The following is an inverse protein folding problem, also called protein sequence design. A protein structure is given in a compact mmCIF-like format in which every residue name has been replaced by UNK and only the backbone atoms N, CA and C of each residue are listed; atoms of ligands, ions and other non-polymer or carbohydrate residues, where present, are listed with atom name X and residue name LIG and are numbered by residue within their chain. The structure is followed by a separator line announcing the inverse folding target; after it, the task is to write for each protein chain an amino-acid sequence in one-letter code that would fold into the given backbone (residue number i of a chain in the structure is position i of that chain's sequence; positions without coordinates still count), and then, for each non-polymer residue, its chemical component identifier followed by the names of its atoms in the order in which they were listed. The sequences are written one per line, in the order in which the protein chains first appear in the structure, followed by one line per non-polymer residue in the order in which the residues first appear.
data_IF_091763548484
#
_entry.id   IF_091763548484
#
_cell.length_a   1.000
_cell.length_b   1.000
_cell.length_c   1.000
_cell.angle_alpha   90.00
_cell.angle_beta   90.00
_cell.angle_gamma   90.00
#
_symmetry.space_group_name_H-M   'P 1'
#
loop_
_entity.id
_entity.type
_entity.pdbx_description
1 polymer ?
#
# COMPACT_ATOMS: atom_id res chain seq x y z
N UNK A 1 1.00 5.30 -4.99
CA UNK A 1 0.15 4.55 -4.32
C UNK A 1 -1.06 5.61 -3.74
N UNK A 2 -0.85 6.64 -3.16
CA UNK A 2 -2.06 7.72 -2.54
C UNK A 2 -2.97 7.89 -3.71
N UNK A 3 -2.81 8.01 -4.74
CA UNK A 3 -3.91 8.49 -5.62
C UNK A 3 -4.73 7.81 -6.22
N UNK A 4 -4.27 6.41 -6.38
CA UNK A 4 -4.54 5.02 -6.46
C UNK A 4 -5.34 4.70 -5.35
N UNK A 5 -5.13 4.54 -4.22
CA UNK A 5 -5.58 4.31 -2.69
C UNK A 5 -7.15 4.99 -3.31
N UNK A 6 -6.81 6.57 -2.99
CA UNK A 6 -8.02 7.09 -3.12
C UNK A 6 -9.36 7.24 -4.36
N UNK A 7 -8.50 6.69 -5.37
CA UNK A 7 -9.54 6.04 -7.01
C UNK A 7 -9.84 4.74 -6.55
N UNK A 8 -9.92 3.79 -5.77
CA UNK A 8 -9.81 2.74 -5.74
C UNK A 8 -11.10 2.99 -4.08
N UNK A 9 -10.82 3.56 -3.37
CA UNK A 9 -12.21 3.42 -2.46
C UNK A 9 -13.53 4.08 -3.32
N UNK A 10 -13.36 4.96 -3.89
CA UNK A 10 -14.39 6.39 -4.22
C UNK A 10 -14.86 5.66 -5.34
N UNK A 11 -14.18 4.22 -6.04
CA UNK A 11 -14.60 4.02 -7.15
C UNK A 11 -15.34 2.51 -6.88
N UNK A 12 -15.28 2.00 -5.75
CA UNK A 12 -15.67 0.80 -4.76
C UNK A 12 -16.99 1.16 -4.22
N UNK A 13 -17.15 2.41 -3.33
CA UNK A 13 -18.39 3.51 -3.04
C UNK A 13 -18.92 3.68 -3.73
N UNK A 14 -18.68 3.82 -4.98
CA UNK A 14 -19.75 4.37 -6.24
C UNK A 14 -20.30 3.23 -7.02
N UNK A 15 -19.82 2.06 -6.68
CA UNK A 15 -19.85 0.59 -7.43
C UNK A 15 -21.65 0.67 -7.77
N UNK A 16 -22.59 0.67 -7.16
CA UNK A 16 -23.42 0.27 -7.43
C UNK A 16 -24.62 1.63 -8.16
N UNK A 17 -23.97 3.13 -8.20
CA UNK A 17 -24.09 4.11 -9.09
C UNK A 17 -23.37 4.33 -10.51
N UNK A 18 -22.32 3.32 -10.66
CA UNK A 18 -21.62 2.74 -11.60
C UNK A 18 -22.20 2.15 -12.50
N UNK A 19 -22.80 1.14 -11.70
CA UNK A 19 -23.46 -0.13 -12.46
C UNK A 19 -24.98 0.61 -13.36
N UNK A 20 -25.24 1.39 -11.63
CA UNK A 20 -26.88 1.58 -12.58
C UNK A 20 -26.61 2.42 -13.78
N UNK A 21 -25.93 3.69 -13.55
CA UNK A 21 -25.42 4.72 -15.08
C UNK A 21 -25.46 3.35 -16.15
N UNK A 22 -24.30 2.02 -15.96
CA UNK A 22 -23.60 1.93 -17.43
C UNK A 22 -25.07 1.04 -17.94
N UNK A 23 -25.96 0.37 -16.64
CA UNK A 23 -27.03 -0.31 -17.33
C UNK A 23 -28.32 0.18 -17.35
N UNK A 24 -28.43 1.62 -17.64
CA UNK A 24 -29.12 3.05 -17.98
C UNK A 24 -28.98 3.17 -19.54
N UNK A 25 -30.09 2.54 -20.44
CA UNK A 25 -29.70 2.96 -22.17
C UNK A 25 -30.51 3.98 -22.29
N UNK A 26 -31.32 5.06 -21.85
CA UNK A 26 -31.06 6.17 -21.74
C UNK A 26 -29.50 7.66 -21.41
N UNK A 27 -29.21 7.22 -20.70
CA UNK A 27 -28.12 7.27 -20.31
C UNK A 27 -26.76 7.23 -20.92
N UNK A 28 -26.31 5.96 -20.88
CA UNK A 28 -25.11 4.74 -21.58
C UNK A 28 -25.31 4.13 -22.93
N UNK A 29 -24.74 4.54 -23.76
CA UNK A 29 -25.07 3.55 -24.98
C UNK A 29 -24.46 2.31 -25.17
N UNK A 30 -25.04 1.41 -25.60
CA UNK A 30 -24.48 -0.05 -25.36
C UNK A 30 -23.18 -0.23 -24.99
N UNK A 31 -22.30 0.47 -26.69
CA UNK A 31 -20.81 0.35 -27.20
C UNK A 31 -20.36 0.89 -25.55
N UNK A 32 -20.45 2.04 -25.20
CA UNK A 32 -19.73 2.39 -23.93
C UNK A 32 -19.69 1.51 -22.62
N UNK A 33 -20.88 1.06 -22.50
CA UNK A 33 -21.17 -0.02 -21.62
C UNK A 33 -20.63 -1.24 -21.21
N UNK A 34 -20.67 -2.12 -22.77
CA UNK A 34 -19.73 -2.62 -22.88
C UNK A 34 -17.92 -2.43 -22.64
N UNK A 35 -18.05 -1.18 -22.93
CA UNK A 35 -16.33 -0.66 -22.62
C UNK A 35 -15.83 -0.19 -21.27
N UNK A 36 -16.75 -0.14 -20.51
CA UNK A 36 -16.85 0.40 -18.95
C UNK A 36 -17.09 -0.76 -18.16
N UNK A 37 -18.04 -1.30 -18.19
CA UNK A 37 -18.25 -2.27 -17.39
C UNK A 37 -17.12 -3.22 -17.03
N UNK A 38 -16.77 -2.98 -15.42
CA UNK A 38 -16.21 -4.11 -14.78
C UNK A 38 -16.50 -5.09 -14.10
N UNK A 39 -15.54 -6.28 -14.87
CA UNK A 39 -16.18 -7.51 -14.43
C UNK A 39 -15.82 -7.81 -12.81
N UNK A 40 -16.70 -8.47 -11.97
CA UNK A 40 -16.81 -8.74 -10.75
C UNK A 40 -15.53 -9.24 -10.21
N UNK A 41 -14.65 -9.46 -10.66
CA UNK A 41 -13.40 -10.34 -10.78
C UNK A 41 -12.47 -9.22 -10.35
N UNK A 42 -12.27 -8.14 -11.16
CA UNK A 42 -12.14 -6.59 -11.30
C UNK A 42 -11.86 -5.73 -9.86
N UNK A 43 -13.41 -6.15 -9.51
CA UNK A 43 -14.24 -5.42 -8.18
C UNK A 43 -13.44 -5.87 -7.22
N UNK A 44 -13.64 -7.40 -7.10
CA UNK A 44 -12.82 -7.93 -6.10
C UNK A 44 -11.21 -8.08 -5.94
N UNK A 45 -10.55 -7.44 -7.19
CA UNK A 45 -9.32 -7.53 -6.68
C UNK A 45 -8.99 -5.83 -6.56
N UNK A 46 -9.81 -4.84 -6.63
CA UNK A 46 -9.60 -3.75 -6.08
C UNK A 46 -10.00 -3.68 -4.38
N UNK A 47 -10.63 -4.63 -4.16
CA UNK A 47 -11.12 -4.93 -2.63
C UNK A 47 -9.89 -5.42 -1.86
N UNK A 48 -8.98 -6.74 -2.56
CA UNK A 48 -8.24 -7.30 -2.03
C UNK A 48 -6.64 -6.68 -2.17
N UNK A 49 -6.93 -5.31 -2.64
CA UNK A 49 -5.41 -4.71 -2.90
C UNK A 49 -5.64 -3.43 -2.03
N UNK A 50 -7.17 -3.17 -1.61
CA UNK A 50 -6.95 -1.91 -0.94
C UNK A 50 -6.16 -1.89 0.29
N UNK A 51 -6.60 -3.08 1.44
CA UNK A 51 -5.64 -2.75 2.76
C UNK A 51 -4.04 -2.77 2.26
N UNK A 52 -3.49 -3.03 1.41
CA UNK A 52 -1.81 -3.02 1.03
C UNK A 52 -1.97 -1.61 0.33
N UNK A 53 -2.85 -0.81 -0.40
CA UNK A 53 -2.55 0.38 -0.46
C UNK A 53 -2.74 1.36 0.07
N UNK A 54 -3.37 0.71 1.02
CA UNK A 54 -4.06 1.64 2.41
C UNK A 54 -2.48 1.84 3.67
N UNK A 55 -2.12 0.37 3.40
CA UNK A 55 -0.91 0.87 4.68
C UNK A 55 0.24 1.65 4.13
N UNK A 56 0.42 1.04 2.65
CA UNK A 56 1.41 2.68 2.01
C UNK A 56 1.34 3.41 1.77
N UNK A 57 -0.17 3.83 1.85
CA UNK A 57 -0.50 5.33 2.19
C UNK A 57 -0.06 5.39 3.29
N UNK A 58 -0.76 5.08 4.69
CA UNK A 58 -0.47 5.55 6.05
C UNK A 58 1.07 5.91 6.39
N UNK A 59 2.10 4.60 5.94
CA UNK A 59 3.32 5.12 6.10
C UNK A 59 4.06 6.12 5.24
N UNK A 60 3.52 6.35 3.99
CA UNK A 60 3.64 7.67 3.37
C UNK A 60 3.44 8.93 4.12
N UNK A 61 1.97 8.79 4.97
CA UNK A 61 1.75 9.98 5.53
C UNK A 61 2.25 10.61 6.59
N UNK A 62 3.08 9.19 7.77
CA UNK A 62 3.74 9.25 8.85
C UNK A 62 5.08 9.53 8.53
N UNK A 63 5.95 8.94 7.37
CA UNK A 63 6.81 9.79 6.69
C UNK A 63 6.68 11.24 6.39
N UNK A 64 5.89 11.36 5.76
CA UNK A 64 5.42 13.04 5.11
C UNK A 64 5.31 14.24 6.11
N UNK A 65 4.89 13.87 7.41
CA UNK A 65 4.09 14.97 8.39
C UNK A 65 5.52 14.88 9.21
N UNK A 66 6.55 14.48 9.49
CA UNK A 66 7.71 14.95 9.76
C UNK A 66 8.59 16.03 9.44
N UNK A 67 8.80 16.99 10.21
CA UNK A 67 9.27 18.22 9.36
C UNK A 67 11.03 17.88 9.32
N UNK A 68 11.86 17.24 9.66
CA UNK A 68 12.96 17.10 9.77
C UNK A 68 13.18 15.43 9.44
N UNK A 69 13.00 15.06 8.41
CA UNK A 69 13.22 13.32 8.10
C UNK A 69 14.61 13.16 8.39
N UNK A 70 14.74 12.00 9.12
CA UNK A 70 15.82 11.22 9.55
C UNK A 70 16.45 10.04 8.94
N UNK A 71 17.36 9.42 8.97
CA UNK A 71 17.33 7.92 8.85
C UNK A 71 16.62 7.40 9.68
N UNK A 72 16.55 7.74 10.78
CA UNK A 72 15.82 6.75 12.38
C UNK A 72 14.93 7.50 12.46
N UNK A 73 13.95 7.79 11.69
CA UNK A 73 12.97 7.88 11.44
C UNK A 73 11.94 6.75 10.31
N UNK A 74 12.36 6.83 9.12
CA UNK A 74 12.50 6.31 7.91
C UNK A 74 13.04 4.67 7.82
N UNK A 75 13.71 4.47 8.54
CA UNK A 75 14.08 3.04 7.98
C UNK A 75 13.20 2.16 9.10
N UNK A 76 12.84 2.56 10.17
CA UNK A 76 11.92 1.19 11.07
C UNK A 76 10.57 1.26 10.41
N UNK A 77 9.88 2.60 9.96
CA UNK A 77 8.81 2.50 9.00
C UNK A 77 8.66 1.77 7.86
N UNK A 78 10.15 1.63 7.25
CA UNK A 78 9.95 1.01 6.11
C UNK A 78 10.67 -0.25 6.01
N UNK A 79 11.69 -0.76 7.09
CA UNK A 79 11.77 -2.32 7.72
C UNK A 79 10.38 -2.72 7.83
N UNK A 80 9.19 -2.52 8.83
CA UNK A 80 8.12 -2.80 9.36
C UNK A 80 6.89 -3.39 8.15
N UNK A 81 6.99 -2.02 7.31
CA UNK A 81 6.31 -2.45 6.04
C UNK A 81 6.33 -3.78 5.27
N UNK A 82 8.52 -3.89 4.88
CA UNK A 82 8.63 -5.44 4.24
C UNK A 82 8.82 -6.10 5.05
N UNK A 83 8.85 -6.26 6.20
CA UNK A 83 8.87 -7.23 7.15
C UNK A 83 7.46 -8.02 7.65
N UNK A 84 6.42 -7.27 7.92
CA UNK A 84 5.14 -7.42 8.48
C UNK A 84 4.22 -6.84 7.52
N UNK A 85 3.96 -5.88 6.95
CA UNK A 85 2.93 -5.77 6.25
C UNK A 85 2.52 -6.19 5.15
N UNK A 86 3.76 -6.12 4.19
CA UNK A 86 4.09 -6.39 3.00
C UNK A 86 4.42 -8.01 2.57
N UNK A 87 4.31 -8.76 3.77
CA UNK A 87 4.75 -10.42 3.66
C UNK A 87 3.52 -10.82 3.35
N UNK A 88 4.09 -11.74 1.91
CA UNK A 88 2.94 -12.68 1.68
C UNK A 88 2.18 -13.65 2.10
N UNK A 89 1.24 -13.47 2.40
CA UNK A 89 0.07 -15.23 3.69
C UNK A 89 0.11 -15.70 2.42
N UNK A 90 -0.35 -16.81 2.95
CA UNK A 90 -1.18 -18.09 2.28
C UNK A 90 -2.42 -17.61 1.86
N UNK A 91 -3.09 -16.87 2.27
CA UNK A 91 -4.67 -16.76 2.19
C UNK A 91 -4.69 -15.51 1.09
N UNK A 92 -3.27 -15.21 0.65
CA UNK A 92 -3.45 -13.78 -0.32
C UNK A 92 -3.94 -14.47 -1.61
N UNK A 93 -4.25 -13.74 -2.40
CA UNK A 93 -4.85 -14.35 -3.87
C UNK A 93 -3.29 -13.87 -4.82
N UNK A 94 -3.38 -15.04 -6.06
CA UNK A 94 -2.38 -14.65 -6.39
C UNK A 94 -1.71 -13.57 -6.61
N UNK A 95 -2.76 -12.79 -7.47
CA UNK A 95 -1.99 -10.85 -7.93
C UNK A 95 -1.78 -10.12 -6.59
N UNK A 96 -2.37 -10.56 -5.33
CA UNK A 96 -2.23 -9.33 -4.26
C UNK A 96 -0.91 -10.11 -3.87
N UNK A 97 -0.48 -11.57 -3.95
CA UNK A 97 0.78 -11.82 -3.33
C UNK A 97 2.20 -11.43 -4.18
N UNK A 98 1.41 -11.62 -5.56
CA UNK A 98 2.56 -10.65 -6.59
C UNK A 98 3.05 -9.18 -6.13
N UNK A 99 1.78 -8.66 -6.20
CA UNK A 99 1.60 -6.95 -5.96
C UNK A 99 2.75 -6.61 -4.64
N UNK A 100 2.15 -7.39 -3.64
CA UNK A 100 3.14 -7.30 -2.39
C UNK A 100 4.93 -7.42 -2.45
N UNK A 101 4.83 -8.91 -3.17
CA UNK A 101 6.45 -8.97 -3.44
C UNK A 101 7.43 -8.39 -4.21
N UNK A 102 6.58 -7.71 -5.41
CA UNK A 102 7.10 -6.12 -6.16
C UNK A 102 7.21 -5.08 -5.34
N UNK A 103 6.08 -4.44 -4.07
CA UNK A 103 6.50 -3.52 -3.61
C UNK A 103 7.31 -3.94 -2.91
N UNK A 104 7.94 -4.90 -2.32
CA UNK A 104 8.74 -5.54 -1.18
C UNK A 104 9.83 -5.36 -1.92
N UNK A 105 10.36 -5.88 -2.95
CA UNK A 105 11.86 -5.90 -3.61
C UNK A 105 11.91 -4.41 -4.04
N UNK A 106 11.16 -3.67 -4.48
CA UNK A 106 11.43 -2.47 -4.82
C UNK A 106 11.34 -1.28 -3.33
N UNK A 107 10.94 -1.49 -2.51
CA UNK A 107 10.90 -1.08 -1.67
C UNK A 107 12.83 -1.10 -0.86
N UNK A 108 12.52 -2.55 -0.92
CA UNK A 108 14.19 -3.20 -0.45
C UNK A 108 15.10 -2.74 -1.11
N UNK A 109 14.89 -2.91 -2.58
CA UNK A 109 16.41 -2.11 -3.59
C UNK A 109 16.54 -0.56 -3.07
N UNK A 110 15.59 0.55 -3.13
CA UNK A 110 15.61 1.79 -2.79
C UNK A 110 16.13 1.69 -1.58
N UNK A 111 15.88 1.19 -0.27
CA UNK A 111 16.36 1.75 1.20
C UNK A 111 17.36 0.99 1.57
N UNK A 112 17.92 0.18 0.16
CA UNK A 112 19.10 -0.82 0.64
C UNK A 112 19.43 -2.00 1.82
N UNK A 113 18.18 -2.08 1.98
CA UNK A 113 17.86 -3.15 3.16
C UNK A 113 18.31 -4.45 2.68
N UNK A 114 19.47 -4.83 2.56
CA UNK A 114 20.02 -5.93 2.00
C UNK A 114 20.97 -6.66 3.08
N UNK A 115 20.21 -6.99 3.96
CA UNK A 115 21.48 -8.43 4.59
C UNK A 115 20.66 -8.88 5.91
N UNK A 116 20.34 -10.23 5.91
CA UNK A 116 20.65 -11.36 7.34
C UNK A 116 20.73 -10.82 8.12
N UNK A 117 21.70 -9.36 8.59
CA UNK A 117 21.89 -9.28 9.93
C UNK A 117 21.84 -7.73 9.81
N UNK A 118 20.60 -7.82 10.94
CA UNK A 118 19.67 -6.84 10.70
C UNK A 118 20.00 -5.66 11.79
N UNK A 119 20.64 -6.27 12.69
CA UNK A 119 21.27 -5.44 13.99
C UNK A 119 22.46 -4.96 13.96
N UNK A 120 23.11 -4.77 12.72
CA UNK A 120 24.27 -4.28 12.35
C UNK A 120 24.65 -3.21 11.44
N UNK A 121 22.96 -2.94 10.95
CA UNK A 121 23.19 -1.92 9.71
C UNK A 121 23.12 -0.20 10.31
N UNK A 122 24.36 0.07 9.34
CA UNK A 122 24.34 1.93 10.02
C UNK A 122 23.05 2.53 10.20
N UNK A 123 21.89 2.42 9.77
CA UNK A 123 20.44 3.31 9.86
C UNK A 123 20.12 2.42 10.67
N UNK A 124 19.87 0.99 11.15
CA UNK A 124 19.38 0.55 12.45
C UNK A 124 20.09 0.88 13.84
N UNK A 125 21.37 0.90 13.67
CA UNK A 125 21.96 1.89 14.66
C UNK A 125 22.36 2.92 14.79
N UNK A 126 21.60 4.25 13.99
CA UNK A 126 20.90 5.29 14.11
C UNK A 126 19.89 5.04 14.28
N UNK A 127 18.83 3.99 14.27
CA UNK A 127 17.34 4.55 15.05
C UNK A 127 17.83 4.04 16.53
N UNK A 128 18.45 3.41 16.62
CA UNK A 128 18.65 2.98 18.29
C UNK A 128 19.47 4.02 19.06
N UNK A 129 20.52 4.80 18.11
CA UNK A 129 21.04 5.86 19.35
C UNK A 129 20.43 7.46 19.07
N UNK A 130 19.57 6.81 18.28
CA UNK A 130 18.63 8.35 18.62
C UNK A 130 17.33 8.32 20.05
N UNK A 131 17.66 9.50 20.46
CA UNK A 131 16.67 9.49 21.69
C UNK A 131 15.04 9.68 21.69
N UNK A 132 14.72 9.59 20.45
CA UNK A 132 13.42 9.87 20.35
C UNK A 132 12.96 8.21 19.83
N UNK A 133 13.90 7.16 19.69
CA UNK A 133 13.32 5.78 19.39
C UNK A 133 12.81 5.00 21.09
N UNK A 134 13.33 5.63 22.18
CA UNK A 134 13.06 5.11 23.55
C UNK A 134 11.71 5.48 24.46
N UNK A 135 10.89 6.70 23.27
CA UNK A 135 9.83 7.22 23.96
C UNK A 135 8.75 6.77 23.69
N UNK A 136 8.32 6.45 22.48
CA UNK A 136 6.94 6.14 21.50
C UNK A 136 6.44 5.15 21.33
N UNK A 137 6.95 3.57 21.04
CA UNK A 137 6.36 2.67 20.94
C UNK A 137 5.51 1.86 22.29
N UNK A 138 5.06 2.47 22.58
CA UNK A 138 3.97 2.05 23.80
C UNK A 138 2.42 1.91 22.66
N UNK A 139 1.89 1.50 21.78
CA UNK A 139 1.18 1.04 21.09
C UNK A 139 0.80 -0.38 20.97
#
# INVERSE_FOLDING_TARGET
WNSVSEMFNRLTEQRWAVSAVLSDRTVTKLSDARTLELRDEYWQLMEDVAPVLETLKCATTVMSAETEVSVSDTYPITFSLINVHLKTDEEDTSKVGEFKSRVCTSLSERVKIASDDLMLTPPMIATMLDPIGTSTWDF
#
